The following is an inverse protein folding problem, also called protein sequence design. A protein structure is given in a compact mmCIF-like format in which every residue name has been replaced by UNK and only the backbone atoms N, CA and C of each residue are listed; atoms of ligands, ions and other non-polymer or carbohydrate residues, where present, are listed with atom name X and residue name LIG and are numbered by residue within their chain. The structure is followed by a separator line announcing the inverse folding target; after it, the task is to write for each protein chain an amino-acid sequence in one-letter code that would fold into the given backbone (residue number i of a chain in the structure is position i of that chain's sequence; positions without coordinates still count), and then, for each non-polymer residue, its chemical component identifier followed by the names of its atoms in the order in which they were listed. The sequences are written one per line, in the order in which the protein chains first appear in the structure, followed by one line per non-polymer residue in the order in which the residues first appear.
data_IF_931901252189
#
_entry.id   IF_931901252189
#
_cell.length_a   1.000
_cell.length_b   1.000
_cell.length_c   1.000
_cell.angle_alpha   90.00
_cell.angle_beta   90.00
_cell.angle_gamma   90.00
#
_symmetry.space_group_name_H-M   'P 1'
#
loop_
_entity.id
_entity.type
_entity.pdbx_description
1 polymer ?
#
# COMPACT_ATOMS: atom_id res chain seq x y z
N UNK A 1 -0.68 -28.87 -16.29
CA UNK A 1 -0.30 -29.44 -14.93
C UNK A 1 -0.58 -28.07 -14.44
N UNK A 2 -1.76 -28.08 -13.10
CA UNK A 2 -2.03 -27.22 -12.38
C UNK A 2 -1.50 -26.80 -11.55
N UNK A 3 -1.12 -26.10 -10.77
CA UNK A 3 -0.45 -25.59 -9.81
C UNK A 3 -1.25 -25.65 -8.09
N UNK A 4 -2.64 -26.35 -8.35
CA UNK A 4 -3.37 -26.46 -7.66
C UNK A 4 -4.11 -25.20 -6.60
N UNK A 5 -3.39 -24.27 -7.19
CA UNK A 5 -3.90 -22.58 -6.68
C UNK A 5 -4.94 -22.23 -6.69
N UNK A 6 -5.79 -21.45 -5.87
CA UNK A 6 -7.33 -20.96 -6.91
C UNK A 6 -6.79 -19.67 -7.55
N UNK A 7 -7.58 -20.32 -8.75
CA UNK A 7 -7.49 -19.16 -9.82
C UNK A 7 -8.06 -17.77 -9.34
N UNK A 8 -7.28 -17.04 -9.70
CA UNK A 8 -7.14 -15.63 -9.41
C UNK A 8 -8.37 -14.78 -9.99
N UNK A 9 -9.24 -15.22 -10.59
CA UNK A 9 -10.44 -15.01 -11.83
C UNK A 9 -11.87 -15.38 -10.38
N UNK A 10 -11.41 -16.78 -9.77
CA UNK A 10 -12.65 -16.89 -8.80
C UNK A 10 -12.35 -15.95 -7.58
N UNK A 11 -11.34 -15.68 -7.44
CA UNK A 11 -11.07 -14.66 -5.91
C UNK A 11 -11.41 -13.50 -6.13
N UNK A 12 -11.59 -12.87 -7.34
CA UNK A 12 -11.52 -11.57 -7.83
C UNK A 12 -13.57 -11.08 -7.63
N UNK A 13 -14.24 -12.69 -8.46
CA UNK A 13 -15.37 -12.48 -7.99
C UNK A 13 -16.05 -13.34 -6.70
N UNK A 14 -15.08 -13.04 -5.42
CA UNK A 14 -15.76 -13.64 -4.59
C UNK A 14 -15.96 -12.60 -3.34
N UNK A 15 -17.27 -12.36 -3.06
CA UNK A 15 -17.74 -11.41 -2.46
C UNK A 15 -16.95 -11.42 -1.11
N UNK A 16 -16.81 -12.55 -0.41
CA UNK A 16 -15.53 -12.13 0.94
C UNK A 16 -14.00 -11.94 0.76
N UNK A 17 -13.51 -11.97 -0.62
CA UNK A 17 -12.44 -11.47 -1.53
C UNK A 17 -12.75 -9.87 -0.69
N UNK A 18 -13.93 -9.20 -1.39
CA UNK A 18 -14.39 -7.67 -1.39
C UNK A 18 -14.32 -7.45 0.21
N UNK A 19 -15.37 -8.14 0.93
CA UNK A 19 -15.70 -7.55 2.17
C UNK A 19 -14.71 -7.42 3.05
N UNK A 20 -13.46 -8.30 2.76
CA UNK A 20 -11.66 -7.82 3.43
C UNK A 20 -11.22 -6.88 2.74
N UNK A 21 -11.06 -7.01 1.29
CA UNK A 21 -10.30 -5.76 0.48
C UNK A 21 -10.54 -4.76 0.28
N UNK A 22 -11.73 -4.28 0.60
CA UNK A 22 -12.38 -3.10 0.50
C UNK A 22 -11.46 -2.12 2.07
N UNK A 23 -11.58 -3.20 2.88
CA UNK A 23 -11.39 -2.44 4.02
C UNK A 23 -9.50 -2.62 4.31
N UNK A 24 -9.02 -3.12 3.82
CA UNK A 24 -7.13 -3.83 3.87
C UNK A 24 -6.83 -2.63 3.02
N UNK A 25 -7.11 -2.42 1.81
CA UNK A 25 -6.84 -1.74 0.24
C UNK A 25 -6.92 -0.39 1.32
N UNK A 26 -7.88 0.53 1.18
CA UNK A 26 -7.91 1.69 1.55
C UNK A 26 -7.05 2.24 2.68
N UNK A 27 -7.35 1.37 3.69
CA UNK A 27 -6.43 1.53 4.80
C UNK A 27 -4.73 1.46 4.07
N UNK A 28 -4.16 0.38 3.81
CA UNK A 28 -2.71 0.31 3.34
C UNK A 28 -2.33 1.71 2.45
N UNK A 29 -3.24 2.19 1.44
CA UNK A 29 -3.27 3.28 1.07
C UNK A 29 -3.09 4.23 1.72
N UNK A 30 -3.94 4.61 2.50
CA UNK A 30 -3.88 6.03 3.14
C UNK A 30 -2.62 5.76 4.87
N UNK A 31 -2.19 4.31 4.95
CA UNK A 31 -1.09 4.75 5.51
C UNK A 31 -0.28 4.71 5.03
N UNK A 32 0.41 4.69 3.59
CA UNK A 32 1.42 4.69 2.64
C UNK A 32 1.42 6.82 2.50
N UNK A 33 -0.08 6.97 2.09
CA UNK A 33 0.15 8.42 2.00
C UNK A 33 0.32 9.11 3.38
N UNK A 34 0.00 9.42 4.60
CA UNK A 34 0.14 9.34 5.53
C UNK A 34 1.62 9.54 5.98
N UNK A 35 2.52 8.48 5.57
CA UNK A 35 4.19 8.15 5.70
C UNK A 35 4.90 9.01 5.25
N UNK A 36 4.18 9.38 4.21
CA UNK A 36 4.90 10.70 3.26
C UNK A 36 4.25 11.79 3.62
N UNK A 37 3.33 12.21 3.75
CA UNK A 37 2.69 13.67 4.62
C UNK A 37 3.05 13.92 5.55
N UNK A 38 3.03 13.13 6.67
CA UNK A 38 3.86 13.36 8.15
C UNK A 38 5.60 14.00 7.79
N UNK A 39 5.93 13.61 6.42
CA UNK A 39 7.46 13.68 6.51
C UNK A 39 8.57 12.77 7.24
N UNK A 40 7.97 11.78 7.85
CA UNK A 40 8.29 10.16 8.12
C UNK A 40 8.78 9.66 7.32
N UNK A 41 8.85 9.52 6.22
CA UNK A 41 9.81 9.21 4.98
C UNK A 41 10.99 9.46 4.74
N UNK A 42 10.88 10.66 5.20
CA UNK A 42 12.03 11.81 5.01
C UNK A 42 13.30 11.33 6.39
N UNK A 43 12.88 11.42 7.26
CA UNK A 43 13.22 11.16 7.96
C UNK A 43 14.04 9.74 8.63
N UNK A 44 13.05 8.51 7.90
CA UNK A 44 13.50 7.32 8.18
C UNK A 44 14.99 7.07 6.99
N UNK A 45 14.49 7.23 5.98
CA UNK A 45 15.68 7.22 4.54
C UNK A 45 16.43 8.43 4.16
N UNK A 46 16.63 9.50 6.01
CA UNK A 46 17.75 10.37 5.33
C UNK A 46 17.75 11.21 4.22
N UNK A 47 16.61 11.00 3.77
CA UNK A 47 16.22 11.74 2.19
C UNK A 47 16.50 13.23 2.27
N UNK A 48 16.38 14.47 1.79
CA UNK A 48 16.39 15.55 2.18
C UNK A 48 15.62 16.36 1.43
N UNK A 49 14.51 17.25 2.19
CA UNK A 49 13.45 17.51 1.86
C UNK A 49 13.70 18.58 0.49
N UNK A 50 12.69 18.98 -0.50
CA UNK A 50 13.04 19.69 -1.45
C UNK A 50 14.15 21.40 -0.92
N UNK A 51 13.45 21.88 0.22
CA UNK A 51 14.71 23.02 1.20
C UNK A 51 15.59 22.73 1.42
N UNK A 52 15.77 21.67 1.69
CA UNK A 52 17.18 20.75 2.39
C UNK A 52 18.30 20.34 1.81
N UNK A 53 18.35 20.68 0.09
CA UNK A 53 19.49 20.09 -0.92
C UNK A 53 20.79 21.21 -0.27
N UNK A 54 20.32 22.65 -0.64
CA UNK A 54 21.46 23.63 -0.33
C UNK A 54 21.54 24.55 0.35
N UNK A 55 22.65 25.27 1.04
CA UNK A 55 23.08 25.71 2.08
C UNK A 55 23.40 27.41 1.61
#
# INVERSE_FOLDING_TARGET
MSTRERPFLDILQDRRYWLIHAITIPSLFLAGAIFVLSGLAYKVFGVPKSYQYFS
#
